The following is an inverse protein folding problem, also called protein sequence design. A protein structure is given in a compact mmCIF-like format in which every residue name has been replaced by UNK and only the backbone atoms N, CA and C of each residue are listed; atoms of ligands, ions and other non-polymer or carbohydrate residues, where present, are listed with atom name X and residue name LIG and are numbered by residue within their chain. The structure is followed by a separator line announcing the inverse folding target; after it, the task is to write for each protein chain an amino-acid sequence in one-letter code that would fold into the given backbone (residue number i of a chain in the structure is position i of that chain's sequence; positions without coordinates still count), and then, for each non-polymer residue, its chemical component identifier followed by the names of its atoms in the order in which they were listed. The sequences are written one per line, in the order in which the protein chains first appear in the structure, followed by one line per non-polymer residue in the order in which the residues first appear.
data_IF_709229909298
#
_entry.id   IF_709229909298
#
_cell.length_a   1.000
_cell.length_b   1.000
_cell.length_c   1.000
_cell.angle_alpha   90.00
_cell.angle_beta   90.00
_cell.angle_gamma   90.00
#
_symmetry.space_group_name_H-M   'P 1'
#
loop_
_entity.id
_entity.type
_entity.pdbx_description
1 polymer ?
#
# COMPACT_ATOMS: atom_id res chain seq x y z
N UNK A 1 -13.15 -33.75 -21.31
CA UNK A 1 -12.36 -34.13 -20.30
C UNK A 1 -11.00 -33.38 -20.29
N UNK A 2 -10.93 -32.89 -21.03
CA UNK A 2 -9.59 -32.07 -21.75
C UNK A 2 -9.59 -30.62 -21.08
N UNK A 3 -10.91 -30.33 -20.84
CA UNK A 3 -10.66 -28.88 -20.12
C UNK A 3 -10.16 -28.87 -18.59
N UNK A 4 -10.84 -29.84 -17.99
CA UNK A 4 -10.72 -30.04 -16.43
C UNK A 4 -8.93 -30.32 -16.35
N UNK A 5 -8.83 -31.29 -16.76
CA UNK A 5 -6.96 -31.65 -16.73
C UNK A 5 -6.38 -30.10 -17.00
N UNK A 6 -6.49 -29.49 -17.90
CA UNK A 6 -5.25 -27.92 -18.31
C UNK A 6 -5.80 -27.03 -16.95
N UNK A 7 -7.50 -26.75 -16.53
CA UNK A 7 -7.86 -26.05 -15.29
C UNK A 7 -7.04 -27.13 -13.84
N UNK A 8 -6.56 -28.02 -13.73
CA UNK A 8 -6.19 -28.72 -12.72
C UNK A 8 -4.52 -28.36 -12.82
N UNK A 9 -3.86 -28.24 -13.98
CA UNK A 9 -2.60 -28.40 -14.15
C UNK A 9 -2.52 -27.02 -14.09
N UNK A 10 -2.94 -25.89 -14.40
CA UNK A 10 -3.32 -24.48 -14.31
C UNK A 10 -2.80 -23.78 -12.53
N UNK A 11 -4.21 -24.67 -12.07
CA UNK A 11 -3.64 -24.55 -10.68
C UNK A 11 -2.47 -24.85 -9.79
N UNK A 12 -2.39 -26.48 -9.96
CA UNK A 12 -1.54 -26.96 -9.79
C UNK A 12 0.16 -26.20 -9.75
N UNK A 13 0.23 -26.02 -10.68
CA UNK A 13 1.23 -24.71 -11.86
C UNK A 13 1.07 -23.56 -11.03
N UNK A 14 0.48 -22.90 -10.56
CA UNK A 14 0.09 -21.70 -8.93
C UNK A 14 0.45 -22.16 -7.92
N UNK A 15 0.12 -23.38 -7.47
CA UNK A 15 0.50 -23.55 -6.42
C UNK A 15 1.92 -23.99 -6.04
N UNK A 16 2.61 -24.34 -7.06
CA UNK A 16 3.76 -24.54 -6.97
C UNK A 16 4.45 -23.45 -7.39
N UNK A 17 3.95 -22.88 -8.05
CA UNK A 17 4.81 -21.20 -7.82
C UNK A 17 5.00 -20.20 -7.10
N UNK A 18 3.74 -20.59 -6.24
CA UNK A 18 3.50 -19.46 -4.43
C UNK A 18 4.40 -20.26 -3.65
N UNK A 19 4.91 -21.89 -3.47
CA UNK A 19 5.55 -22.92 -3.16
C UNK A 19 7.03 -21.95 -3.07
N UNK A 20 7.75 -22.22 -4.51
CA UNK A 20 8.80 -22.08 -4.73
C UNK A 20 9.83 -20.81 -4.69
N UNK A 21 7.97 -19.59 -4.85
CA UNK A 21 8.68 -18.09 -4.23
C UNK A 21 8.75 -18.30 -2.82
N UNK A 22 7.71 -18.70 -2.12
CA UNK A 22 8.04 -18.79 -1.02
C UNK A 22 9.48 -18.97 -0.47
N UNK A 23 9.77 -20.07 -0.56
CA UNK A 23 11.23 -20.41 -0.47
C UNK A 23 11.96 -20.00 -1.05
N UNK A 24 12.38 -19.30 -1.80
CA UNK A 24 12.86 -18.03 -2.68
C UNK A 24 13.17 -16.74 -1.85
N UNK A 25 11.81 -16.44 -0.87
CA UNK A 25 11.92 -15.11 -0.41
C UNK A 25 11.99 -15.56 1.09
N UNK A 26 12.63 -16.54 1.57
CA UNK A 26 12.79 -17.03 3.33
C UNK A 26 14.31 -17.24 2.66
N UNK A 27 14.72 -17.88 1.74
CA UNK A 27 15.86 -17.98 1.70
C UNK A 27 17.16 -16.69 1.38
N UNK A 28 16.66 -15.68 0.81
CA UNK A 28 16.68 -14.44 1.16
C UNK A 28 16.98 -13.84 2.16
N UNK A 29 15.88 -14.02 3.41
CA UNK A 29 15.99 -13.12 4.38
C UNK A 29 16.79 -14.07 5.41
N UNK A 30 17.03 -15.23 5.05
CA UNK A 30 17.99 -15.92 5.83
C UNK A 30 19.40 -15.39 5.43
N UNK A 31 19.47 -15.29 4.26
CA UNK A 31 20.95 -14.53 3.55
C UNK A 31 20.96 -13.45 4.27
N UNK A 32 20.07 -12.52 4.15
CA UNK A 32 20.65 -11.06 4.73
C UNK A 32 20.64 -11.08 6.00
N UNK A 33 20.34 -11.85 6.91
CA UNK A 33 20.24 -11.91 8.54
C UNK A 33 21.86 -12.77 9.07
N UNK A 34 22.01 -13.99 8.62
CA UNK A 34 22.89 -14.70 8.78
C UNK A 34 24.34 -15.11 8.23
N UNK A 35 24.01 -14.56 6.91
CA UNK A 35 25.46 -14.93 6.12
C UNK A 35 26.00 -13.37 5.76
N UNK A 36 26.71 -12.58 6.78
CA UNK A 36 26.91 -11.40 6.59
C UNK A 36 28.52 -11.51 7.12
N UNK A 37 29.27 -11.59 6.00
CA UNK A 37 30.76 -11.12 6.01
C UNK A 37 31.64 -12.46 6.43
N UNK A 38 31.52 -13.40 4.48
CA UNK A 38 32.74 -14.48 4.59
C UNK A 38 32.42 -14.63 3.40
N UNK A 39 34.00 -14.72 2.58
CA UNK A 39 34.38 -14.83 1.18
C UNK A 39 34.00 -16.18 0.80
N UNK A 40 33.27 -16.31 -0.96
CA UNK A 40 33.21 -17.61 -1.67
C UNK A 40 31.52 -17.73 -1.03
N UNK A 41 29.94 -16.72 -1.71
CA UNK A 41 28.84 -16.98 -1.53
C UNK A 41 28.33 -18.35 -2.02
N UNK A 42 29.45 -19.17 -2.69
CA UNK A 42 28.93 -20.22 -3.86
C UNK A 42 27.90 -21.08 -3.61
N UNK A 43 27.96 -21.42 -2.86
CA UNK A 43 26.84 -22.54 -2.52
C UNK A 43 25.86 -21.99 -2.61
N UNK A 44 25.17 -20.74 -1.52
CA UNK A 44 23.69 -20.18 -2.01
C UNK A 44 23.39 -19.61 -3.04
N UNK A 45 24.40 -18.95 -3.38
CA UNK A 45 24.12 -18.59 -5.11
C UNK A 45 23.86 -19.87 -5.74
N UNK A 46 24.13 -20.96 -5.93
CA UNK A 46 23.83 -22.11 -6.67
C UNK A 46 22.35 -22.61 -5.88
N UNK A 47 22.01 -22.59 -5.05
CA UNK A 47 20.57 -23.25 -4.11
C UNK A 47 19.71 -21.77 -4.39
N UNK A 48 20.42 -20.64 -4.89
CA UNK A 48 19.27 -19.65 -5.20
C UNK A 48 18.82 -19.98 -7.08
N UNK A 49 19.66 -20.03 -7.27
CA UNK A 49 19.82 -20.26 -8.88
C UNK A 49 19.01 -21.56 -9.35
N UNK A 50 18.62 -22.50 -8.37
CA UNK A 50 18.44 -23.88 -8.87
C UNK A 50 16.76 -23.12 -8.48
N UNK A 51 16.88 -22.81 -7.87
CA UNK A 51 15.24 -22.37 -6.84
C UNK A 51 14.50 -20.88 -8.20
N UNK A 52 15.50 -20.04 -8.79
CA UNK A 52 15.21 -19.24 -9.81
C UNK A 52 14.93 -20.36 -10.67
N UNK A 53 15.65 -21.13 -11.35
CA UNK A 53 15.01 -22.50 -12.49
C UNK A 53 13.87 -22.90 -12.38
N UNK A 54 13.46 -23.46 -11.06
CA UNK A 54 12.23 -24.09 -10.97
C UNK A 54 11.04 -22.86 -10.75
N UNK A 55 11.27 -21.92 -10.67
CA UNK A 55 10.32 -20.56 -11.17
C UNK A 55 10.48 -20.71 -12.62
N UNK A 56 11.09 -20.38 -12.90
CA UNK A 56 10.85 -20.79 -14.78
C UNK A 56 10.09 -21.61 -14.77
N UNK A 57 10.41 -22.85 -14.71
CA UNK A 57 9.86 -23.87 -15.17
C UNK A 57 8.60 -24.23 -15.31
N UNK A 58 8.11 -24.21 -13.75
CA UNK A 58 6.74 -23.98 -13.35
C UNK A 58 5.97 -22.95 -13.78
N UNK A 59 6.52 -21.24 -14.25
CA UNK A 59 5.70 -20.27 -14.64
C UNK A 59 5.65 -20.71 -16.38
N UNK A 60 6.69 -21.65 -17.17
CA UNK A 60 6.54 -21.93 -18.11
C UNK A 60 5.17 -23.06 -18.64
N UNK A 61 4.82 -24.25 -17.73
CA UNK A 61 3.90 -24.94 -17.19
C UNK A 61 2.35 -24.31 -17.11
N UNK A 62 2.64 -23.38 -16.03
CA UNK A 62 1.08 -22.45 -16.35
C UNK A 62 0.97 -22.01 -17.34
N UNK A 63 2.06 -20.82 -18.22
CA UNK A 63 1.71 -20.44 -19.55
C UNK A 63 1.57 -21.43 -20.39
N UNK A 64 2.32 -22.52 -20.08
CA UNK A 64 1.66 -23.65 -21.27
C UNK A 64 0.13 -24.26 -21.12
N UNK A 65 -0.54 -24.83 -20.00
CA UNK A 65 -1.94 -24.67 -19.27
C UNK A 65 -2.68 -23.43 -19.60
N UNK A 66 -2.50 -22.31 -19.66
CA UNK A 66 -3.59 -21.09 -20.01
C UNK A 66 -3.47 -21.10 -21.28
N UNK A 67 -2.50 -21.23 -22.17
CA UNK A 67 -2.74 -21.40 -23.37
C UNK A 67 -3.74 -22.47 -23.97
N UNK A 68 -3.09 -23.39 -23.27
CA UNK A 68 -4.47 -24.92 -24.05
C UNK A 68 -5.80 -24.64 -23.52
N UNK A 69 -5.96 -23.88 -22.47
CA UNK A 69 -7.19 -23.07 -21.53
C UNK A 69 -7.99 -21.91 -22.85
N UNK A 70 -7.05 -21.40 -23.25
CA UNK A 70 -7.33 -20.14 -24.21
C UNK A 70 -7.98 -20.82 -25.70
N UNK A 71 -7.45 -21.98 -25.93
CA UNK A 71 -7.68 -22.60 -26.97
C UNK A 71 -9.10 -23.27 -27.01
N UNK A 72 -9.31 -24.16 -26.15
CA UNK A 72 -9.96 -24.81 -25.82
C UNK A 72 -11.54 -23.47 -25.10
N UNK A 73 -11.29 -22.98 -24.88
CA UNK A 73 -12.69 -21.81 -24.20
C UNK A 73 -12.88 -21.29 -25.43
N UNK A 74 -12.34 -21.22 -26.50
CA UNK A 74 -12.86 -20.26 -27.95
C UNK A 74 -14.12 -21.35 -28.33
N UNK A 75 -13.17 -22.98 -28.01
CA UNK A 75 -13.90 -23.81 -28.78
C UNK A 75 -15.26 -24.73 -28.10
N UNK A 76 -15.49 -24.40 -26.53
CA UNK A 76 -16.47 -24.80 -25.95
C UNK A 76 -17.30 -23.77 -25.34
N UNK A 77 -16.84 -22.59 -25.64
CA UNK A 77 -17.81 -21.36 -25.01
C UNK A 77 -17.65 -20.90 -23.86
N UNK A 78 -16.16 -20.97 -22.60
CA UNK A 78 -16.39 -20.92 -21.60
C UNK A 78 -16.11 -19.48 -21.21
N UNK A 79 -17.15 -18.98 -20.64
CA UNK A 79 -16.72 -16.92 -20.05
C UNK A 79 -16.77 -17.39 -18.81
N UNK A 80 -16.12 -16.14 -18.21
CA UNK A 80 -15.66 -16.06 -17.13
C UNK A 80 -14.43 -16.61 -16.74
N UNK A 81 -13.94 -17.56 -16.97
CA UNK A 81 -12.64 -18.28 -16.17
C UNK A 81 -11.15 -17.23 -16.61
N UNK A 82 -11.18 -16.15 -17.66
CA UNK A 82 -9.87 -15.29 -17.52
C UNK A 82 -9.66 -14.25 -16.65
N UNK A 83 -10.74 -14.14 -15.19
CA UNK A 83 -10.87 -13.18 -14.38
C UNK A 83 -9.68 -14.18 -13.05
N UNK A 84 -10.14 -15.49 -13.09
CA UNK A 84 -9.54 -16.35 -12.45
C UNK A 84 -7.89 -16.58 -12.61
N UNK A 85 -8.19 -16.95 -13.86
CA UNK A 85 -6.67 -17.88 -14.50
C UNK A 85 -6.29 -16.58 -15.42
N UNK A 86 -5.61 -16.09 -15.26
CA UNK A 86 -4.90 -14.74 -16.04
C UNK A 86 -3.36 -14.82 -16.85
N UNK A 87 -3.91 -14.23 -17.63
CA UNK A 87 -2.14 -14.43 -18.42
C UNK A 87 -0.95 -14.05 -17.48
N UNK A 88 0.17 -14.96 -17.35
CA UNK A 88 1.47 -14.76 -16.43
C UNK A 88 1.96 -14.05 -17.00
N UNK A 89 2.49 -12.86 -17.02
CA UNK A 89 3.52 -11.72 -17.29
C UNK A 89 4.69 -12.59 -16.28
N UNK A 90 5.75 -11.90 -16.91
CA UNK A 90 7.32 -11.65 -15.97
C UNK A 90 7.53 -10.72 -15.13
N UNK A 91 6.41 -10.01 -15.08
CA UNK A 91 6.39 -8.47 -14.11
C UNK A 91 5.08 -9.49 -12.61
N UNK A 92 4.89 -10.35 -12.87
CA UNK A 92 3.56 -10.79 -12.04
C UNK A 92 4.72 -11.66 -11.38
N UNK A 93 5.75 -12.14 -11.69
CA UNK A 93 6.53 -13.47 -11.20
C UNK A 93 7.37 -12.28 -9.45
N UNK A 94 6.57 -12.40 -8.98
CA UNK A 94 6.72 -11.33 -7.59
C UNK A 94 6.92 -12.43 -6.33
N UNK A 95 7.56 -12.26 -5.11
CA UNK A 95 7.85 -11.97 -4.31
C UNK A 95 6.64 -11.73 -3.26
N UNK A 96 5.73 -12.48 -2.65
CA UNK A 96 4.68 -12.14 -1.38
C UNK A 96 5.74 -11.04 -0.38
N UNK A 97 6.50 -10.88 -0.14
CA UNK A 97 7.10 -9.81 0.78
C UNK A 97 8.11 -8.25 -0.11
N UNK A 98 8.15 -8.75 -1.45
CA UNK A 98 8.78 -8.15 -2.58
C UNK A 98 7.72 -7.51 -3.16
N UNK A 99 6.12 -7.96 -3.50
CA UNK A 99 5.32 -7.03 -4.44
C UNK A 99 5.48 -6.76 -5.83
N UNK A 100 4.73 -5.83 -6.56
CA UNK A 100 4.72 -4.98 -7.61
C UNK A 100 5.87 -4.03 -7.73
N UNK A 101 5.45 -3.12 -6.79
CA UNK A 101 6.71 -1.64 -6.87
C UNK A 101 7.55 -1.54 -6.00
N UNK A 102 8.75 -1.81 -6.10
CA UNK A 102 10.32 -1.94 -5.19
C UNK A 102 10.44 -0.57 -5.24
N UNK A 103 9.25 0.51 -4.98
CA UNK A 103 9.46 1.55 -4.30
C UNK A 103 9.50 1.47 -2.45
N UNK A 104 10.93 1.76 -2.12
CA UNK A 104 11.16 1.56 -0.40
C UNK A 104 9.84 2.01 0.56
N UNK A 105 8.85 2.65 -0.15
CA UNK A 105 8.01 2.98 0.57
C UNK A 105 6.76 1.84 0.53
N UNK A 106 6.53 1.67 1.74
CA UNK A 106 5.79 0.43 2.02
C UNK A 106 4.05 0.48 1.65
N UNK A 107 3.76 1.90 1.70
CA UNK A 107 2.35 2.80 1.24
C UNK A 107 2.08 2.48 0.04
N UNK A 108 3.03 2.41 -1.72
CA UNK A 108 2.55 1.99 -2.57
C UNK A 108 2.66 0.43 -3.33
N UNK A 109 3.13 -0.60 -1.95
CA UNK A 109 3.25 -1.58 -2.72
C UNK A 109 1.73 -2.24 -2.69
N UNK A 110 2.15 -2.95 -3.88
CA UNK A 110 1.08 -3.79 -4.63
C UNK A 110 0.84 -5.44 -4.64
N UNK A 111 0.16 -6.41 -4.10
CA UNK A 111 0.44 -7.47 -4.24
C UNK A 111 -0.09 -8.06 -5.66
N UNK A 112 0.87 -9.04 -6.46
CA UNK A 112 0.59 -9.72 -7.83
C UNK A 112 -0.59 -10.32 -7.47
N UNK A 113 -1.20 -9.83 -8.84
CA UNK A 113 -2.62 -10.78 -8.94
C UNK A 113 -2.70 -12.66 -8.60
N UNK A 114 -1.54 -12.96 -8.66
CA UNK A 114 -1.12 -14.79 -8.43
C UNK A 114 -1.24 -15.00 -7.07
N UNK A 115 -1.04 -13.93 -6.22
CA UNK A 115 -1.42 -14.31 -4.64
C UNK A 115 -2.76 -13.41 -4.07
N UNK A 116 -3.72 -12.79 -4.75
CA UNK A 116 -4.95 -12.16 -4.57
C UNK A 116 -5.93 -13.28 -5.15
N UNK A 117 -5.92 -14.40 -6.08
CA UNK A 117 -6.47 -15.60 -6.36
C UNK A 117 -6.73 -16.98 -5.22
N UNK A 118 -5.76 -17.07 -4.55
CA UNK A 118 -5.68 -18.12 -3.58
C UNK A 118 -6.95 -17.90 -2.27
N UNK A 119 -7.43 -17.12 -2.41
CA UNK A 119 -8.57 -16.55 -1.09
C UNK A 119 -9.55 -16.84 -1.25
N UNK A 120 -10.75 -17.73 -2.51
CA UNK A 120 -11.99 -17.78 -2.53
C UNK A 120 -11.65 -19.52 -3.79
N UNK A 121 -11.62 -20.42 -3.39
CA UNK A 121 -11.98 -21.57 -3.72
C UNK A 121 -12.49 -22.39 -2.93
N UNK A 122 -13.89 -22.56 -2.53
CA UNK A 122 -14.86 -23.45 -1.73
C UNK A 122 -14.49 -24.75 -1.96
N UNK A 123 -14.06 -25.18 -2.57
CA UNK A 123 -13.54 -26.93 -3.15
C UNK A 123 -12.22 -27.07 -2.12
N UNK A 124 -12.87 -27.81 -0.69
CA UNK A 124 -12.14 -28.64 0.15
C UNK A 124 -11.03 -29.74 -0.53
N UNK A 125 -9.78 -29.20 -0.71
CA UNK A 125 -9.07 -30.11 -0.14
C UNK A 125 -7.69 -29.36 0.16
N UNK A 126 -7.83 -29.48 1.60
CA UNK A 126 -6.56 -29.05 2.78
C UNK A 126 -5.51 -29.65 2.41
N UNK A 127 -4.86 -29.25 1.84
CA UNK A 127 -3.55 -29.44 1.65
C UNK A 127 -2.08 -29.23 2.54
N UNK A 128 -2.17 -29.82 3.69
CA UNK A 128 -1.13 -29.29 4.67
C UNK A 128 0.09 -28.16 4.64
N UNK A 129 0.65 -28.21 3.14
CA UNK A 129 1.31 -27.33 2.75
C UNK A 129 0.73 -25.91 2.55
N UNK A 130 -0.67 -25.85 1.95
CA UNK A 130 -1.41 -24.74 1.92
C UNK A 130 -1.45 -23.50 3.06
N UNK A 131 -2.09 -24.29 3.98
CA UNK A 131 -1.79 -23.53 5.62
C UNK A 131 -1.02 -22.15 5.46
N UNK A 132 0.49 -22.97 4.91
CA UNK A 132 1.22 -21.65 5.76
C UNK A 132 1.31 -20.42 4.19
N UNK A 133 0.57 -20.96 3.07
CA UNK A 133 -0.17 -19.80 2.11
C UNK A 133 -1.41 -18.84 2.54
N UNK A 134 -2.13 -19.33 2.70
CA UNK A 134 -3.23 -19.13 3.43
C UNK A 134 -2.88 -18.26 4.71
N UNK A 135 -2.02 -18.60 5.47
CA UNK A 135 -1.79 -17.81 6.77
C UNK A 135 -1.11 -16.50 6.30
N UNK A 136 0.07 -16.91 5.05
CA UNK A 136 1.03 -15.33 4.77
C UNK A 136 -0.37 -14.54 3.96
N UNK A 137 -1.23 -14.96 3.36
CA UNK A 137 -2.27 -14.43 2.68
C UNK A 137 -3.05 -13.20 3.80
N UNK A 138 -3.64 -14.17 4.95
CA UNK A 138 -3.96 -13.56 6.40
C UNK A 138 -3.36 -12.48 6.91
N UNK A 139 -1.95 -12.93 7.32
CA UNK A 139 -0.72 -12.32 7.59
C UNK A 139 -1.01 -10.76 6.74
N UNK A 140 -0.59 -10.48 5.08
CA UNK A 140 -0.68 -9.71 4.36
C UNK A 140 -2.11 -9.01 4.50
N UNK A 141 -3.34 -9.47 4.49
CA UNK A 141 -4.90 -8.71 4.05
C UNK A 141 -4.50 -7.79 5.45
N UNK A 142 -4.05 -8.70 6.59
CA UNK A 142 -4.15 -7.92 8.26
C UNK A 142 -3.51 -6.99 8.36
N UNK A 143 -2.17 -6.75 7.30
CA UNK A 143 -1.08 -5.98 7.56
C UNK A 143 -1.69 -4.91 6.81
N UNK A 144 -2.16 -4.71 5.25
CA UNK A 144 -2.57 -4.12 4.41
C UNK A 144 -3.97 -3.27 5.34
N UNK A 145 -4.99 -3.69 5.57
CA UNK A 145 -6.18 -3.44 6.58
C UNK A 145 -5.68 -2.84 7.89
N UNK A 146 -4.67 -3.00 8.25
CA UNK A 146 -3.98 -1.74 9.37
C UNK A 146 -3.63 -0.98 8.94
N UNK A 147 -2.87 -1.15 7.98
CA UNK A 147 -2.41 0.45 6.88
C UNK A 147 -3.62 1.38 6.65
N UNK A 148 -4.49 0.70 6.12
CA UNK A 148 -5.72 1.72 5.95
C UNK A 148 -6.32 2.36 7.11
N UNK A 149 -6.31 1.47 7.97
CA UNK A 149 -6.65 2.07 9.06
C UNK A 149 -6.13 3.11 9.45
N UNK A 150 -4.96 3.09 9.72
CA UNK A 150 -3.42 4.26 10.09
C UNK A 150 -3.29 4.91 9.18
N UNK A 151 -4.14 4.86 7.83
CA UNK A 151 -3.96 5.98 6.47
C UNK A 151 -4.91 6.99 7.39
N UNK A 152 -6.06 5.89 7.65
CA UNK A 152 -7.50 7.00 7.89
C UNK A 152 -7.16 8.09 9.47
N UNK A 153 -6.81 7.49 10.07
CA UNK A 153 -6.28 8.15 11.42
C UNK A 153 -5.68 9.38 11.32
N UNK A 154 -4.34 9.25 10.38
CA UNK A 154 -3.39 9.67 10.03
C UNK A 154 -3.69 10.69 9.46
N UNK A 155 -4.79 10.77 8.34
CA UNK A 155 -5.64 11.96 7.98
C UNK A 155 -6.31 12.60 8.72
N UNK A 156 -7.00 12.34 9.22
CA UNK A 156 -7.43 13.13 10.63
C UNK A 156 -6.93 13.55 11.32
N UNK A 157 -6.39 12.61 11.89
CA UNK A 157 -5.01 13.64 12.75
C UNK A 157 -4.48 14.71 12.13
N UNK A 158 -3.80 15.01 11.23
CA UNK A 158 -3.65 15.86 9.92
C UNK A 158 -4.37 17.14 9.65
N UNK A 159 -5.92 16.84 9.65
CA UNK A 159 -6.68 17.83 9.70
C UNK A 159 -6.31 18.45 11.13
N UNK A 160 -6.90 17.70 12.26
CA UNK A 160 -6.46 18.36 13.14
C UNK A 160 -5.58 19.52 13.57
N UNK A 161 -4.40 18.96 12.95
CA UNK A 161 -3.14 19.89 13.73
C UNK A 161 -3.55 21.08 12.60
N UNK A 162 -3.45 20.85 11.79
CA UNK A 162 -4.31 21.94 10.56
C UNK A 162 -4.68 22.88 11.14
N UNK A 163 -5.65 22.55 11.98
CA UNK A 163 -6.79 23.46 12.68
C UNK A 163 -5.98 24.29 14.11
N UNK A 164 -5.30 23.34 14.77
CA UNK A 164 -4.30 23.72 15.64
C UNK A 164 -3.59 24.43 15.27
N UNK A 165 -2.43 24.44 14.26
CA UNK A 165 -1.77 25.49 13.78
C UNK A 165 -2.55 26.77 13.65
N UNK A 166 -3.44 26.72 12.80
CA UNK A 166 -3.88 28.07 12.58
C UNK A 166 -4.90 28.85 14.14
N UNK A 167 -5.18 27.88 14.95
CA UNK A 167 -5.47 28.26 16.45
C UNK A 167 -4.00 28.80 17.39
N UNK A 168 -3.30 28.37 17.23
CA UNK A 168 -2.21 29.14 17.51
C UNK A 168 -1.43 29.92 17.11
N UNK A 169 -1.38 30.25 15.53
CA UNK A 169 -1.12 31.44 15.44
C UNK A 169 -2.09 32.75 15.68
N UNK A 170 -2.62 32.16 15.37
CA UNK A 170 -4.34 33.44 15.85
C UNK A 170 -3.66 33.96 17.63
N UNK A 171 -3.52 32.75 18.38
CA UNK A 171 -3.29 32.91 20.18
C UNK A 171 -1.77 33.69 20.27
N UNK A 172 -0.72 33.31 18.91
CA UNK A 172 0.85 34.00 19.23
C UNK A 172 0.22 35.55 18.35
N UNK A 173 -0.28 35.77 17.80
CA UNK A 173 -0.69 37.24 17.21
C UNK A 173 -0.88 37.91 18.23
N UNK A 174 -2.04 37.43 18.97
CA UNK A 174 -2.27 37.86 20.05
C UNK A 174 -1.72 38.36 21.83
N UNK A 175 -0.94 37.24 21.61
CA UNK A 175 0.14 37.21 22.94
C UNK A 175 1.25 37.98 22.29
N UNK A 176 1.82 38.56 21.03
CA UNK A 176 2.45 39.37 21.10
C UNK A 176 1.67 40.65 20.90
N UNK A 177 0.40 41.27 20.95
CA UNK A 177 -0.03 42.82 20.72
C UNK A 177 -0.38 42.86 22.95
N UNK A 178 -0.38 41.77 23.15
CA UNK A 178 -0.52 41.55 24.13
C UNK A 178 1.21 42.19 25.29
N UNK A 179 2.15 41.45 24.71
CA UNK A 179 3.66 41.79 25.17
C UNK A 179 3.92 42.96 25.03
N UNK A 180 3.41 43.68 23.64
CA UNK A 180 4.10 45.17 23.53
C UNK A 180 3.79 45.44 24.98
N UNK A 181 2.32 46.18 25.10
CA UNK A 181 1.75 46.54 26.20
C UNK A 181 2.39 46.14 27.78
N UNK A 182 3.05 44.81 28.09
CA UNK A 182 3.18 44.36 29.36
C UNK A 182 4.35 44.95 29.97
N UNK A 183 5.99 45.50 29.07
CA UNK A 183 6.62 45.99 29.44
C UNK A 183 6.24 47.63 29.81
N UNK A 184 5.80 48.49 30.78
CA UNK A 184 5.83 50.57 30.70
C UNK A 184 7.41 50.80 30.71
N UNK A 185 8.03 51.59 30.24
CA UNK A 185 9.08 52.29 29.94
C UNK A 185 8.98 53.69 30.10
N UNK A 186 9.79 54.28 31.37
CA UNK A 186 9.53 55.88 31.09
C UNK A 186 10.27 56.44 29.88
N UNK A 187 11.19 55.95 28.96
CA UNK A 187 11.36 56.47 27.34
C UNK A 187 10.34 56.38 26.35
N UNK A 188 9.62 57.42 26.27
CA UNK A 188 8.45 56.95 25.02
C UNK A 188 8.67 56.65 23.70
N UNK A 189 9.70 57.09 23.19
CA UNK A 189 10.53 56.65 22.06
C UNK A 189 10.58 55.23 22.41
N UNK A 190 11.51 54.31 23.56
CA UNK A 190 11.53 52.96 23.30
C UNK A 190 10.34 52.13 24.02
N UNK A 191 9.44 52.79 24.22
CA UNK A 191 7.54 52.22 24.36
C UNK A 191 7.04 52.40 22.79
N UNK A 192 7.12 53.44 22.49
CA UNK A 192 6.65 53.41 20.79
C UNK A 192 7.35 51.98 20.03
N UNK A 193 8.98 52.11 20.06
CA UNK A 193 9.26 51.02 19.33
C UNK A 193 9.38 49.38 19.71
N UNK A 194 8.91 49.08 21.44
CA UNK A 194 8.62 48.15 21.57
C UNK A 194 7.07 47.65 20.99
N UNK A 195 5.93 48.80 21.05
CA UNK A 195 4.92 48.27 20.56
C UNK A 195 5.18 48.35 18.72
N UNK A 196 5.61 48.72 18.08
CA UNK A 196 5.67 48.47 16.46
C UNK A 196 6.58 47.37 16.51
N UNK A 197 7.23 46.93 17.64
CA UNK A 197 7.91 45.37 16.88
C UNK A 197 6.95 44.27 17.22
N UNK A 198 6.71 44.67 18.43
CA UNK A 198 5.47 43.37 18.88
C UNK A 198 4.39 43.56 17.67
N UNK A 199 3.66 44.27 17.09
CA UNK A 199 2.61 44.63 15.81
C UNK A 199 3.28 43.45 15.08
N UNK A 200 4.20 44.17 14.86
CA UNK A 200 5.51 43.68 13.22
C UNK A 200 4.80 42.17 13.56
N UNK A 201 5.30 41.24 14.59
CA UNK A 201 5.12 40.41 15.19
C UNK A 201 4.22 39.65 14.69
N UNK A 202 2.99 40.19 15.38
CA UNK A 202 1.68 39.78 15.31
C UNK A 202 1.30 39.76 13.79
N UNK A 203 1.62 40.83 12.96
CA UNK A 203 1.10 40.87 11.64
C UNK A 203 2.16 39.97 10.66
N UNK A 204 2.79 39.49 11.74
CA UNK A 204 3.65 38.49 10.66
C UNK A 204 2.82 36.66 10.96
N UNK A 205 2.34 36.49 12.16
CA UNK A 205 1.60 35.46 12.57
C UNK A 205 0.53 35.29 11.72
N UNK A 206 -0.34 36.19 11.50
CA UNK A 206 -1.86 36.60 10.78
C UNK A 206 -1.51 36.33 9.23
N UNK A 207 -0.75 37.19 9.05
CA UNK A 207 -0.03 36.48 7.04
C UNK A 207 0.41 34.95 7.13
N UNK A 208 1.05 34.75 7.98
CA UNK A 208 1.04 32.95 8.13
C UNK A 208 -0.47 32.01 8.15
N UNK A 209 -0.71 32.68 9.05
CA UNK A 209 -2.42 31.92 9.39
C UNK A 209 -3.29 31.71 7.87
N UNK A 210 -3.14 33.28 7.28
CA UNK A 210 -3.94 33.83 5.94
C UNK A 210 -3.57 32.95 4.82
N UNK A 211 -2.17 32.86 4.63
CA UNK A 211 -1.60 32.22 3.52
C UNK A 211 -1.76 30.47 3.89
N UNK A 212 -1.77 30.12 5.51
CA UNK A 212 -1.67 28.43 5.33
C UNK A 212 -3.31 28.28 5.23
N UNK A 213 -4.77 29.38 5.63
CA UNK A 213 -5.95 28.92 5.58
C UNK A 213 -6.07 29.17 3.98
N UNK A 214 -5.39 29.45 3.08
CA UNK A 214 -5.87 30.27 1.30
C UNK A 214 -5.12 27.90 0.89
N UNK A 215 -4.09 28.32 1.39
CA UNK A 215 -2.99 26.99 1.28
C UNK A 215 -4.21 25.68 0.72
N UNK A 216 -4.65 25.26 2.40
CA UNK A 216 -5.55 24.27 3.02
C UNK A 216 -6.94 24.17 2.45
N UNK A 217 -7.10 25.13 2.11
CA UNK A 217 -9.06 25.42 1.48
C UNK A 217 -9.44 24.21 0.98
N UNK A 218 -8.42 24.32 -0.41
CA UNK A 218 -8.77 23.62 -1.60
C UNK A 218 -8.96 21.80 -0.99
N UNK A 219 -7.90 21.90 -0.27
CA UNK A 219 -7.61 20.39 0.34
C UNK A 219 -8.67 20.09 1.51
N UNK A 220 -9.85 20.84 1.88
CA UNK A 220 -10.83 20.12 2.72
C UNK A 220 -12.25 19.87 1.63
N UNK A 221 -11.70 20.75 0.63
CA UNK A 221 -13.26 20.35 -0.57
C UNK A 221 -12.67 19.66 -1.79
N UNK A 222 -11.89 18.90 -1.79
CA UNK A 222 -11.44 17.50 -2.54
C UNK A 222 -11.42 16.25 -1.71
N UNK A 223 -11.37 16.12 -0.64
CA UNK A 223 -11.74 15.24 0.29
C UNK A 223 -13.54 15.29 0.24
N UNK A 224 -13.82 16.81 0.80
CA UNK A 224 -15.32 16.48 0.87
C UNK A 224 -16.15 15.91 -0.78
N UNK A 225 -15.33 16.18 -1.68
CA UNK A 225 -16.25 15.65 -3.40
C UNK A 225 -15.30 14.25 -3.29
N UNK A 226 -14.51 13.68 -2.62
CA UNK A 226 -14.00 12.11 -2.31
C UNK A 226 -15.09 11.47 -1.68
N UNK A 227 -15.54 12.02 -0.43
CA UNK A 227 -16.33 11.05 0.45
C UNK A 227 -17.92 11.02 0.00
N UNK A 228 -17.71 12.51 -0.75
CA UNK A 228 -19.43 12.35 -1.36
C UNK A 228 -19.85 11.79 -3.18
N UNK A 229 -18.45 11.37 -3.22
CA UNK A 229 -18.43 10.29 -4.48
C UNK A 229 -18.26 8.58 -4.23
N UNK A 230 -17.73 8.88 -2.85
CA UNK A 230 -17.65 7.16 -2.38
C UNK A 230 -19.25 6.75 -1.74
N UNK A 231 -20.19 7.33 -1.33
CA UNK A 231 -21.52 7.06 -0.99
C UNK A 231 -22.18 7.12 -2.04
N UNK A 232 -21.90 7.62 -2.89
CA UNK A 232 -22.78 7.49 -4.09
C UNK A 232 -22.28 6.37 -5.28
N UNK A 233 -21.44 5.48 -4.68
CA UNK A 233 -21.40 4.20 -5.55
C UNK A 233 -21.83 2.75 -5.05
N UNK A 234 -21.72 2.97 -3.36
CA UNK A 234 -22.65 2.11 -2.12
C UNK A 234 -23.98 2.10 -2.36
N UNK A 235 -24.77 3.29 -2.84
CA UNK A 235 -26.29 3.20 -3.46
C UNK A 235 -26.48 2.47 -4.45
N UNK A 236 -25.78 2.34 -5.72
CA UNK A 236 -25.77 2.07 -6.83
C UNK A 236 -26.35 0.02 -6.36
N UNK A 237 -25.08 -0.68 -5.90
CA UNK A 237 -25.18 -2.01 -5.35
C UNK A 237 -26.23 -2.71 -4.47
N UNK A 238 -26.92 -1.98 -4.19
CA UNK A 238 -28.31 -1.90 -3.01
C UNK A 238 -29.64 -2.51 -3.91
N UNK A 239 -29.59 -1.91 -5.23
CA UNK A 239 -30.87 -1.87 -5.78
C UNK A 239 -30.83 -3.19 -6.80
N UNK A 240 -30.60 -4.44 -6.56
CA UNK A 240 -30.63 -5.52 -7.64
C UNK A 240 -30.73 -6.79 -6.76
N UNK A 241 -32.24 -6.71 -6.24
CA UNK A 241 -32.92 -8.07 -5.97
C UNK A 241 -32.87 -8.84 -7.13
#
# INVERSE_FOLDING_TARGET
MEWMLHEGQAHDALNELHQVLRSQSYMLKFKDRFIRGQGANTRTWNCLKSVDAKVRATAAKYRAAHHALTVLSDLLGKVGWKHILRPLADEDICSMTQGIDDSRSEGRRRLSWIWLVCGYSDSHVKNEDDAGVQDAIHIEWCRTRARAYRWTKEVDLLFEEQERILRFLCWHATWWCDKGNARTVDNPALQEGLRAYAERQATIQQDLKQSFEHMWRNKRQFLKIADEGLQGVDSVDTLQH
#
